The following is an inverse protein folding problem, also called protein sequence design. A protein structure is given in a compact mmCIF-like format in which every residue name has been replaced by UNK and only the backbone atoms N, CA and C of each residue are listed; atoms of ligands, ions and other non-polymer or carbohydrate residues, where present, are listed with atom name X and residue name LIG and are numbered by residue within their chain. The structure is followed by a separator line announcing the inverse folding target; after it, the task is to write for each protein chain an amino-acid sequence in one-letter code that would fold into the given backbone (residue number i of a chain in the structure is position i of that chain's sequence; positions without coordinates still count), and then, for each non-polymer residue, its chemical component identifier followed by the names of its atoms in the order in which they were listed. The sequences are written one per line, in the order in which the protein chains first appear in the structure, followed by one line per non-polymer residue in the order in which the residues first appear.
data_IF_621665464753
#
_entry.id   IF_621665464753
#
_cell.length_a   1.000
_cell.length_b   1.000
_cell.length_c   1.000
_cell.angle_alpha   90.00
_cell.angle_beta   90.00
_cell.angle_gamma   90.00
#
_symmetry.space_group_name_H-M   'P 1'
#
loop_
_entity.id
_entity.type
_entity.pdbx_description
1 polymer ?
#
# COMPACT_ATOMS: atom_id res chain seq x y z
N UNK A 1 6.98 1.00 -23.47
CA UNK A 1 6.11 1.61 -22.73
C UNK A 1 5.99 1.70 -21.40
N UNK A 2 6.73 2.65 -20.82
CA UNK A 2 7.16 2.33 -19.36
C UNK A 2 6.73 3.55 -18.52
N UNK A 3 6.24 4.50 -18.71
CA UNK A 3 5.97 5.93 -18.32
C UNK A 3 4.57 6.27 -17.79
N UNK A 4 3.57 5.74 -18.42
CA UNK A 4 2.11 6.24 -17.60
C UNK A 4 2.08 5.96 -16.66
N UNK A 5 1.79 4.70 -16.12
CA UNK A 5 1.31 3.90 -15.02
C UNK A 5 2.39 4.04 -13.91
N UNK A 6 3.96 4.45 -14.24
CA UNK A 6 4.53 4.71 -13.32
C UNK A 6 4.65 5.63 -12.45
N UNK A 7 4.09 6.82 -13.21
CA UNK A 7 3.24 8.15 -12.52
C UNK A 7 2.29 8.01 -11.26
N UNK A 8 1.27 7.07 -11.53
CA UNK A 8 0.40 6.22 -10.78
C UNK A 8 0.24 5.47 -9.78
N UNK A 9 1.27 4.57 -10.25
CA UNK A 9 1.15 2.71 -9.44
C UNK A 9 2.55 3.03 -8.85
N UNK A 10 2.26 1.99 -7.89
CA UNK A 10 3.77 1.95 -7.03
C UNK A 10 4.47 0.56 -7.48
N UNK A 11 3.56 -0.44 -8.52
CA UNK A 11 3.59 -1.46 -8.74
C UNK A 11 2.52 -2.74 -8.82
N UNK A 12 1.90 -3.71 -9.55
CA UNK A 12 1.24 -4.49 -9.12
C UNK A 12 0.73 -5.72 -7.79
N UNK A 13 2.43 -5.76 -7.33
CA UNK A 13 2.26 -6.39 -6.16
C UNK A 13 2.72 -5.13 -4.81
N UNK A 14 2.70 -5.51 -3.56
CA UNK A 14 2.93 -4.70 -2.61
C UNK A 14 4.64 -4.74 -2.64
N UNK A 15 5.12 -5.56 -3.01
CA UNK A 15 6.67 -5.79 -2.56
C UNK A 15 7.16 -5.09 -4.14
N UNK A 16 6.78 -5.25 -4.63
CA UNK A 16 7.13 -4.11 -6.24
C UNK A 16 6.89 -2.80 -5.89
N UNK A 17 5.97 -2.53 -4.99
CA UNK A 17 5.87 -1.01 -4.67
C UNK A 17 7.29 -0.41 -3.43
N UNK A 18 7.59 -1.06 -3.27
CA UNK A 18 8.59 -1.15 -2.09
C UNK A 18 9.97 -0.15 -2.49
N UNK A 19 10.33 -0.49 -3.65
CA UNK A 19 11.26 0.62 -4.11
C UNK A 19 11.14 2.27 -4.32
N UNK A 20 9.83 2.38 -4.81
CA UNK A 20 9.36 3.33 -4.78
C UNK A 20 8.91 4.31 -3.83
N UNK A 21 8.38 3.41 -2.51
CA UNK A 21 8.41 4.02 -1.49
C UNK A 21 9.58 4.46 -0.98
N UNK A 22 10.35 3.76 -0.77
CA UNK A 22 11.87 4.06 -0.18
C UNK A 22 12.81 5.31 -0.83
N UNK A 23 12.63 5.51 -2.45
CA UNK A 23 12.74 6.50 -3.00
C UNK A 23 12.30 7.60 -2.73
N UNK A 24 10.53 7.60 -2.76
CA UNK A 24 10.03 8.87 -2.13
C UNK A 24 10.32 9.47 -0.83
N UNK A 25 10.56 8.03 0.40
CA UNK A 25 10.94 8.68 1.63
C UNK A 25 12.60 9.40 1.91
N UNK A 26 13.35 9.29 0.60
CA UNK A 26 14.75 10.03 0.83
C UNK A 26 14.92 11.02 0.30
N UNK A 27 13.64 11.85 -0.32
CA UNK A 27 13.29 12.97 -1.04
C UNK A 27 12.18 13.38 0.74
N UNK A 28 12.11 13.26 1.90
CA UNK A 28 11.07 13.32 2.36
C UNK A 28 9.69 13.53 2.44
N UNK A 29 9.20 12.55 0.99
CA UNK A 29 7.81 12.25 0.56
C UNK A 29 7.09 11.53 1.53
N UNK A 30 6.19 11.92 2.27
CA UNK A 30 5.31 10.31 3.14
C UNK A 30 4.42 9.50 1.53
N UNK A 31 4.63 8.00 1.98
CA UNK A 31 3.66 7.61 1.18
C UNK A 31 2.51 6.66 1.32
N UNK A 32 1.38 6.72 1.09
CA UNK A 32 -0.17 5.98 1.63
C UNK A 32 0.03 4.69 0.34
N UNK A 33 -0.40 3.78 0.87
CA UNK A 33 -0.19 2.13 -0.15
C UNK A 33 -1.41 1.90 -0.29
N UNK A 34 -1.95 2.43 -1.18
CA UNK A 34 -3.52 2.03 -1.95
C UNK A 34 -3.87 0.53 -2.88
N UNK A 35 -4.30 -0.07 -1.56
CA UNK A 35 -4.80 -1.51 -2.66
C UNK A 35 -5.81 -1.41 -3.57
N UNK A 36 -5.90 -1.19 -5.09
CA UNK A 36 -6.80 -0.93 -5.58
C UNK A 36 -7.85 -2.05 -6.07
N UNK A 37 -8.83 -2.15 -5.34
CA UNK A 37 -9.95 -3.14 -6.22
C UNK A 37 -10.94 -2.00 -6.54
N UNK A 38 -11.17 -3.00 -7.59
CA UNK A 38 -12.46 -2.11 -8.51
C UNK A 38 -13.75 -3.56 -8.31
N UNK A 39 -14.40 -2.88 -8.29
CA UNK A 39 -16.12 -3.66 -8.29
C UNK A 39 -16.73 -4.31 -9.66
N UNK A 40 -17.19 -5.14 -9.88
CA UNK A 40 -17.60 -5.46 -11.22
C UNK A 40 -18.90 -4.97 -11.03
N UNK A 41 -19.91 -4.02 -12.04
CA UNK A 41 -20.74 -3.00 -11.97
C UNK A 41 -21.89 -3.83 -13.03
N UNK A 42 -21.50 -5.18 -13.21
CA UNK A 42 -22.60 -6.21 -13.87
C UNK A 42 -23.96 -6.94 -13.43
N UNK A 43 -24.10 -5.83 -12.07
CA UNK A 43 -25.45 -6.13 -11.26
C UNK A 43 -24.88 -7.83 -10.83
N UNK A 44 -23.75 -8.74 -10.41
CA UNK A 44 -23.54 -9.76 -10.02
C UNK A 44 -24.18 -9.93 -8.25
N UNK A 45 -24.30 -10.61 -7.67
CA UNK A 45 -24.32 -11.28 -6.15
C UNK A 45 -22.63 -10.81 -5.97
N UNK A 46 -22.68 -10.16 -4.98
CA UNK A 46 -21.06 -9.89 -4.45
C UNK A 46 -20.71 -11.47 -3.98
N UNK A 47 -19.54 -11.98 -4.51
CA UNK A 47 -18.60 -13.44 -4.27
C UNK A 47 -18.06 -13.50 -3.28
N UNK A 48 -18.15 -14.04 -2.07
CA UNK A 48 -17.95 -13.94 -0.58
C UNK A 48 -16.13 -14.54 -0.79
N UNK A 49 -16.17 -15.69 -1.40
CA UNK A 49 -14.89 -16.17 -1.85
C UNK A 49 -13.81 -14.54 -2.50
N UNK A 50 -14.35 -13.87 -3.47
CA UNK A 50 -13.68 -12.60 -3.84
C UNK A 50 -13.36 -11.30 -2.69
N UNK A 51 -14.86 -11.66 -1.73
CA UNK A 51 -14.42 -10.57 -0.41
C UNK A 51 -13.43 -11.11 0.38
N UNK A 52 -13.39 -12.23 0.64
CA UNK A 52 -12.35 -13.29 1.49
C UNK A 52 -10.77 -12.78 0.95
N UNK A 53 -10.81 -13.16 -0.99
CA UNK A 53 -9.33 -12.83 -1.17
C UNK A 53 -8.83 -11.04 -0.71
N UNK A 54 -9.68 -10.18 -1.95
CA UNK A 54 -9.50 -8.91 -0.98
C UNK A 54 -9.41 -8.87 -0.17
N UNK A 55 -9.63 -9.10 1.23
CA UNK A 55 -9.44 -8.82 2.55
C UNK A 55 -8.21 -9.27 2.94
N UNK A 56 -7.39 -10.04 2.02
CA UNK A 56 -6.17 -10.70 2.74
C UNK A 56 -5.49 -9.91 1.98
N UNK A 57 -5.19 -9.38 0.86
CA UNK A 57 -4.81 -8.92 0.34
C UNK A 57 -4.43 -7.04 0.60
N UNK A 58 -5.70 -6.71 1.60
CA UNK A 58 -5.04 -5.32 2.18
C UNK A 58 -5.10 -5.57 3.32
N UNK A 59 -4.73 -7.11 4.40
CA UNK A 59 -3.62 -7.53 5.23
C UNK A 59 -2.54 -7.29 4.92
N UNK A 60 -2.05 -7.89 4.36
CA UNK A 60 -0.76 -8.02 3.27
C UNK A 60 -0.31 -6.26 3.13
N UNK A 61 -0.81 -5.66 2.91
CA UNK A 61 -0.93 -4.39 2.64
C UNK A 61 -0.50 -3.95 3.96
N UNK A 62 -1.38 -3.79 5.20
CA UNK A 62 -1.14 -3.53 5.84
C UNK A 62 0.86 -4.04 6.75
N UNK A 63 0.57 -5.48 6.50
CA UNK A 63 1.89 -6.19 7.19
C UNK A 63 3.17 -5.22 6.56
N UNK A 64 3.10 -5.60 5.40
CA UNK A 64 4.26 -4.81 4.41
C UNK A 64 4.59 -3.04 4.76
N UNK A 65 3.91 -2.65 5.13
CA UNK A 65 3.78 -0.94 5.67
C UNK A 65 4.17 -1.10 6.95
N UNK A 66 3.84 -1.82 8.02
CA UNK A 66 3.93 -2.09 9.16
C UNK A 66 5.78 -2.76 9.24
N UNK A 67 5.96 -3.33 8.26
CA UNK A 67 7.55 -3.89 8.56
C UNK A 67 8.74 -2.79 7.86
N UNK A 68 8.05 -2.00 6.67
CA UNK A 68 8.66 -0.88 6.67
C UNK A 68 8.58 0.08 7.25
N UNK A 69 7.63 0.81 8.31
CA UNK A 69 7.56 1.71 9.72
C UNK A 69 8.70 1.22 10.23
N UNK A 70 8.46 0.08 10.98
CA UNK A 70 9.47 -0.58 11.82
C UNK A 70 11.21 0.01 11.25
N UNK A 71 11.54 -0.78 10.17
CA UNK A 71 12.87 -0.20 9.06
C UNK A 71 13.25 1.48 9.44
N UNK A 72 11.68 2.35 9.04
CA UNK A 72 11.97 3.95 9.06
C UNK A 72 12.20 4.48 10.09
N UNK A 73 11.56 3.79 11.14
CA UNK A 73 11.42 4.88 12.71
C UNK A 73 11.68 3.20 13.77
N UNK A 74 12.85 3.08 13.73
CA UNK A 74 12.96 1.73 14.86
C UNK A 74 12.66 2.12 16.31
N UNK A 75 12.70 3.31 16.93
CA UNK A 75 12.06 3.97 17.60
C UNK A 75 10.93 4.04 17.39
N UNK A 76 10.14 3.19 18.44
CA UNK A 76 8.40 2.92 18.43
C UNK A 76 8.15 4.08 19.40
N UNK A 77 8.79 4.56 19.82
CA UNK A 77 8.01 6.00 21.17
C UNK A 77 8.26 7.08 20.55
N UNK A 78 8.93 7.59 19.73
CA UNK A 78 8.83 8.70 18.58
C UNK A 78 7.11 8.62 18.42
N UNK A 79 6.71 9.78 18.74
CA UNK A 79 5.42 10.13 18.72
C UNK A 79 4.75 11.26 17.69
N UNK A 80 6.35 12.24 16.92
CA UNK A 80 6.43 13.38 15.97
C UNK A 80 7.00 12.92 15.00
N UNK A 81 6.46 13.38 13.77
CA UNK A 81 7.46 13.40 12.19
C UNK A 81 5.80 12.72 11.57
N UNK A 82 6.36 12.70 10.04
CA UNK A 82 5.87 11.92 9.34
C UNK A 82 6.29 10.72 8.63
N UNK A 83 6.79 10.36 9.51
CA UNK A 83 7.83 8.64 9.43
C UNK A 83 7.02 7.40 9.37
N UNK A 84 5.64 7.78 9.15
CA UNK A 84 4.83 6.85 9.48
C UNK A 84 4.20 6.06 8.26
N UNK A 85 4.08 4.41 8.09
CA UNK A 85 3.71 4.47 7.13
C UNK A 85 2.32 4.24 7.05
N UNK A 86 1.42 4.62 5.73
CA UNK A 86 -0.59 4.87 6.06
C UNK A 86 -0.63 3.40 5.21
N UNK A 87 -1.84 3.31 5.24
CA UNK A 87 -2.82 2.03 4.37
C UNK A 87 -4.19 2.44 4.09
N UNK A 88 -4.50 2.82 2.89
CA UNK A 88 -5.83 3.17 2.77
C UNK A 88 -6.49 2.27 2.60
N UNK A 89 -7.76 1.80 2.92
CA UNK A 89 -8.65 0.92 2.85
C UNK A 89 -9.51 1.49 2.00
N UNK A 90 -10.60 0.78 1.18
CA UNK A 90 -11.96 1.00 0.41
C UNK A 90 -12.83 0.20 1.31
#
# INVERSE_FOLDING_TARGET
MRTFFNQFLGGETTEECVPKIEALRKNHVGTLLGYNIEAELDGSSKDPQLILAQTQHVLSSIEAQGKLAKQFCPDTRATSGDNRCWVRIK
#
